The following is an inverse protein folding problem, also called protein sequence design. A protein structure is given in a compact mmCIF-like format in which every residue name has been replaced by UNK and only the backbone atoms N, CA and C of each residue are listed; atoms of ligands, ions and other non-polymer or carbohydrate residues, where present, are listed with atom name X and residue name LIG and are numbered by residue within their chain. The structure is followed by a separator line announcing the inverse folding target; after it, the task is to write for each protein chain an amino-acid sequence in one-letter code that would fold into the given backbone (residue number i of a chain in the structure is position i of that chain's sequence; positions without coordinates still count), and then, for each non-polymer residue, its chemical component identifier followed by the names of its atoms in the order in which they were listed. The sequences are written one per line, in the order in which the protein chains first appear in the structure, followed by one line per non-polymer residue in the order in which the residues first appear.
data_IF_822063603781
#
_entry.id   IF_822063603781
#
_cell.length_a   1.000
_cell.length_b   1.000
_cell.length_c   1.000
_cell.angle_alpha   90.00
_cell.angle_beta   90.00
_cell.angle_gamma   90.00
#
_symmetry.space_group_name_H-M   'P 1'
#
loop_
_entity.id
_entity.type
_entity.pdbx_description
1 polymer ?
#
# COMPACT_ATOMS: atom_id res chain seq x y z
N UNK A 1 -13.90 20.10 -17.23
CA UNK A 1 -12.84 19.71 -16.12
C UNK A 1 -12.91 18.14 -16.55
N UNK A 2 -11.91 17.88 -16.55
CA UNK A 2 -11.44 16.06 -17.16
C UNK A 2 -12.29 15.57 -15.81
N UNK A 3 -12.91 14.31 -16.14
CA UNK A 3 -13.03 12.85 -15.34
C UNK A 3 -11.84 12.46 -14.52
N UNK A 4 -12.57 12.52 -13.23
CA UNK A 4 -11.31 12.05 -11.84
C UNK A 4 -11.09 10.67 -12.30
N UNK A 5 -10.31 9.97 -12.31
CA UNK A 5 -9.74 8.56 -12.17
C UNK A 5 -9.46 8.42 -10.69
N UNK A 6 -10.45 7.40 -10.51
CA UNK A 6 -10.05 6.46 -8.98
C UNK A 6 -9.17 5.02 -9.11
N UNK A 7 -8.05 5.09 -8.63
CA UNK A 7 -7.13 3.64 -8.23
C UNK A 7 -7.45 3.25 -7.10
N UNK A 8 -7.58 1.66 -7.08
CA UNK A 8 -7.05 0.75 -5.52
C UNK A 8 -6.37 0.06 -6.32
N UNK A 9 -4.91 0.23 -5.23
CA UNK A 9 -3.88 -0.48 -5.42
C UNK A 9 -3.68 -0.89 -4.08
N UNK A 10 -3.17 -2.64 -3.51
CA UNK A 10 -3.27 -2.92 -2.58
C UNK A 10 -3.01 -4.39 -2.70
N UNK A 11 -2.29 -4.74 -1.85
CA UNK A 11 -1.32 -6.07 -1.54
C UNK A 11 -2.41 -7.08 -0.94
N UNK A 12 -2.81 -8.32 -1.15
CA UNK A 12 -3.56 -8.99 -0.48
C UNK A 12 -2.67 -10.40 -0.56
N UNK A 13 -3.36 -11.16 0.27
CA UNK A 13 -3.32 -12.88 0.84
C UNK A 13 -3.65 -13.65 -0.42
N UNK A 14 -3.61 -14.75 -1.17
CA UNK A 14 -4.17 -15.50 -2.07
C UNK A 14 -5.76 -15.97 -1.73
N UNK A 15 -6.45 -15.32 -0.11
CA UNK A 15 -7.52 -15.83 0.33
C UNK A 15 -7.93 -14.04 0.42
N UNK A 16 -7.46 -13.13 -0.18
CA UNK A 16 -7.86 -12.13 -0.07
C UNK A 16 -7.72 -11.48 1.24
N UNK A 17 -7.28 -11.06 1.95
CA UNK A 17 -6.91 -10.59 3.16
C UNK A 17 -5.76 -9.94 3.05
N UNK A 18 -5.85 -8.73 3.78
CA UNK A 18 -4.54 -7.57 4.04
C UNK A 18 -4.03 -7.87 5.23
N UNK A 19 -4.66 -8.53 6.26
CA UNK A 19 -3.77 -7.92 7.58
C UNK A 19 -4.18 -9.32 8.55
N UNK A 20 -3.91 -9.88 9.51
CA UNK A 20 -4.00 -10.87 10.22
C UNK A 20 -5.06 -10.40 11.28
N UNK A 21 -5.37 -11.50 12.33
CA UNK A 21 -6.39 -10.89 13.14
C UNK A 21 -6.01 -9.99 14.56
N UNK A 22 -4.56 -10.08 14.47
CA UNK A 22 -4.13 -9.09 15.29
C UNK A 22 -3.79 -7.83 14.62
N UNK A 23 -4.38 -7.33 13.36
CA UNK A 23 -3.13 -5.93 12.63
C UNK A 23 -2.41 -6.39 11.78
N UNK A 24 -1.25 -7.55 12.31
CA UNK A 24 -0.61 -7.30 11.56
C UNK A 24 0.45 -7.93 9.91
N UNK A 25 1.27 -6.95 9.42
CA UNK A 25 1.19 -7.51 7.75
C UNK A 25 2.29 -7.87 7.82
N UNK A 26 3.23 -8.71 8.26
CA UNK A 26 4.05 -9.08 8.37
C UNK A 26 4.03 -10.00 7.12
N UNK A 27 3.44 -10.71 6.89
CA UNK A 27 3.71 -11.90 6.08
C UNK A 27 3.45 -10.83 4.52
N UNK A 28 4.19 -9.97 4.53
CA UNK A 28 4.79 -8.67 3.54
C UNK A 28 6.04 -8.51 3.51
N UNK A 29 6.77 -9.07 4.84
CA UNK A 29 8.16 -8.88 5.44
C UNK A 29 9.10 -9.42 4.13
N UNK A 30 8.72 -10.75 3.60
CA UNK A 30 9.80 -11.17 2.88
C UNK A 30 9.17 -10.73 0.84
N UNK A 31 8.54 -9.21 1.05
CA UNK A 31 8.61 -9.34 -0.63
C UNK A 31 8.83 -6.95 -0.65
N UNK A 32 9.57 -7.02 -1.27
CA UNK A 32 9.98 -5.59 -1.43
C UNK A 32 8.90 -5.15 -2.68
N UNK A 33 8.54 -4.07 -1.79
CA UNK A 33 7.34 -2.94 -2.75
C UNK A 33 8.22 -2.76 -4.48
N UNK A 34 9.56 -2.18 -4.54
CA UNK A 34 9.94 -2.12 -5.79
C UNK A 34 9.66 -3.13 -6.79
N UNK A 35 9.82 -4.55 -6.13
CA UNK A 35 9.35 -4.93 -7.46
C UNK A 35 8.17 -5.41 -8.09
N UNK A 36 7.61 -4.19 -7.84
CA UNK A 36 6.40 -3.91 -8.34
C UNK A 36 5.77 -2.88 -9.26
N UNK A 37 6.68 -2.42 -9.26
CA UNK A 37 6.93 -0.87 -9.74
C UNK A 37 5.41 0.08 -8.93
N UNK A 38 5.84 -0.08 -7.84
CA UNK A 38 4.84 0.78 -6.41
C UNK A 38 5.22 2.72 -6.15
N UNK A 39 6.31 2.76 -6.88
CA UNK A 39 6.93 4.12 -6.81
C UNK A 39 6.54 4.83 -8.07
N UNK A 40 6.58 4.68 -9.43
CA UNK A 40 6.06 4.84 -10.27
C UNK A 40 4.94 4.68 -10.43
N UNK A 41 3.96 3.80 -9.78
CA UNK A 41 2.60 4.04 -9.77
C UNK A 41 2.37 5.25 -8.75
N UNK A 42 2.55 5.44 -7.61
CA UNK A 42 2.28 6.36 -6.56
C UNK A 42 2.85 8.04 -7.15
N UNK A 43 3.82 7.98 -8.40
CA UNK A 43 4.27 9.30 -8.80
C UNK A 43 2.94 9.96 -9.23
N UNK A 44 1.83 8.96 -10.01
CA UNK A 44 0.67 9.34 -10.79
C UNK A 44 -0.73 9.91 -10.04
N UNK A 45 -0.73 9.71 -8.49
CA UNK A 45 -1.40 9.88 -7.89
C UNK A 45 -1.35 10.85 -6.78
N UNK A 46 -2.10 12.18 -7.24
CA UNK A 46 -2.32 13.18 -7.03
C UNK A 46 -3.02 13.42 -5.77
N UNK A 47 -3.26 12.51 -5.23
CA UNK A 47 -4.15 12.50 -3.58
C UNK A 47 -4.47 11.17 -3.19
N UNK A 48 -3.89 11.13 -1.91
CA UNK A 48 -4.07 9.89 -1.19
C UNK A 48 -5.32 9.66 -0.64
N UNK A 49 -6.05 8.85 -0.11
CA UNK A 49 -7.35 8.46 0.77
C UNK A 49 -6.96 7.19 1.26
N UNK A 50 -6.80 7.22 2.77
CA UNK A 50 -6.24 6.41 3.52
C UNK A 50 -7.13 5.98 4.69
N UNK A 51 -7.64 4.83 5.36
CA UNK A 51 -8.07 4.71 6.83
C UNK A 51 -7.23 5.17 8.00
N UNK A 52 -7.40 5.61 9.01
CA UNK A 52 -7.09 5.42 10.12
C UNK A 52 -6.47 4.30 10.43
N UNK A 53 -6.51 3.58 10.89
CA UNK A 53 -5.84 1.77 11.17
C UNK A 53 -4.28 1.93 10.19
N UNK A 54 -4.29 2.21 9.31
CA UNK A 54 -3.81 1.77 8.01
C UNK A 54 -2.49 3.24 8.18
N UNK A 55 -3.20 4.02 8.03
CA UNK A 55 -2.45 5.57 8.62
C UNK A 55 -1.22 5.50 10.21
N UNK A 56 -2.08 4.88 11.21
CA UNK A 56 -1.63 4.83 12.14
C UNK A 56 -0.62 3.49 12.73
N UNK A 57 -0.64 2.73 11.02
CA UNK A 57 0.47 1.04 11.39
C UNK A 57 1.72 1.51 11.07
N UNK A 58 2.52 0.81 12.22
CA UNK A 58 4.21 1.61 12.12
C UNK A 58 4.35 1.10 10.46
N UNK A 59 5.25 2.20 9.76
CA UNK A 59 5.64 2.13 8.39
C UNK A 59 7.28 1.63 8.36
N UNK A 60 7.40 0.53 7.58
CA UNK A 60 8.90 0.62 8.03
C UNK A 60 9.59 1.85 6.83
N UNK A 61 10.78 1.86 7.60
CA UNK A 61 11.02 2.76 6.84
C UNK A 61 11.41 3.03 5.64
N UNK A 62 10.96 3.77 4.74
CA UNK A 62 11.28 3.70 3.20
C UNK A 62 12.47 3.89 2.96
N UNK A 63 13.09 3.38 2.40
CA UNK A 63 14.72 3.47 2.36
C UNK A 63 15.02 4.51 0.90
N UNK A 64 15.34 5.78 1.78
CA UNK A 64 15.31 6.97 0.82
C UNK A 64 16.57 6.18 0.03
N UNK A 65 17.34 6.28 -1.15
CA UNK A 65 18.14 6.40 -1.24
C UNK A 65 18.64 7.20 -2.15
#
# INVERSE_FOLDING_TARGET
MGKKLFRVYVAVSLDSYVARSNGAVDWLDDYDPAEFDFETFLEGIGTLIIGRRTFGHPQKPIVRA
#
